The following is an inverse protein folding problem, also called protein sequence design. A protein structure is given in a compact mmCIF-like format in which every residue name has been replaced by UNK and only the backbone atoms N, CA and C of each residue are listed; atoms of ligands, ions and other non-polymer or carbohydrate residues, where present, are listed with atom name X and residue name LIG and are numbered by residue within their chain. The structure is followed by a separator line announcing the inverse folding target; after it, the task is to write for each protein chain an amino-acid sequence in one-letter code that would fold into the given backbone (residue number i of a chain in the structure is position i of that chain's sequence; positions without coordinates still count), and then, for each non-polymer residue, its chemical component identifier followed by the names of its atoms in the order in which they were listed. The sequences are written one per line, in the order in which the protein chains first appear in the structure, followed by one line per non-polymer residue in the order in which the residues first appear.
data_IF_489602398602
#
_entry.id   IF_489602398602
#
_cell.length_a   1.000
_cell.length_b   1.000
_cell.length_c   1.000
_cell.angle_alpha   90.00
_cell.angle_beta   90.00
_cell.angle_gamma   90.00
#
_symmetry.space_group_name_H-M   'P 1'
#
loop_
_entity.id
_entity.type
_entity.pdbx_description
1 polymer ?
#
# COMPACT_ATOMS: atom_id res chain seq x y z
N UNK A 1 21.39 -21.89 30.35
CA UNK A 1 20.12 -20.90 30.76
C UNK A 1 19.55 -20.87 29.18
N UNK A 2 18.12 -20.92 29.89
CA UNK A 2 16.89 -21.08 28.29
C UNK A 2 17.11 -20.08 27.35
N UNK A 3 16.77 -20.74 26.34
CA UNK A 3 17.02 -19.10 24.76
C UNK A 3 16.06 -18.36 25.40
N UNK A 4 15.74 -16.77 25.05
CA UNK A 4 14.93 -16.10 25.03
C UNK A 4 14.28 -16.46 24.24
N UNK A 5 13.08 -16.39 23.88
CA UNK A 5 11.47 -16.59 23.08
C UNK A 5 11.51 -15.34 22.66
N UNK A 6 11.31 -15.52 21.37
CA UNK A 6 10.48 -14.32 20.49
C UNK A 6 9.48 -15.03 19.38
N UNK A 7 8.51 -14.30 19.55
CA UNK A 7 7.21 -14.68 18.93
C UNK A 7 6.69 -13.86 18.30
N UNK A 8 6.91 -13.85 16.37
CA UNK A 8 6.34 -13.52 15.19
C UNK A 8 4.76 -13.81 14.73
N UNK A 9 3.74 -12.60 14.77
CA UNK A 9 2.41 -13.21 14.67
C UNK A 9 2.23 -12.69 12.98
N UNK A 10 1.66 -13.19 12.37
CA UNK A 10 1.42 -12.76 10.48
C UNK A 10 2.81 -13.11 9.97
N UNK A 11 3.22 -13.84 8.79
CA UNK A 11 3.77 -13.88 7.96
C UNK A 11 4.05 -13.00 6.99
N UNK A 12 3.36 -12.42 6.26
CA UNK A 12 3.40 -11.68 5.53
C UNK A 12 4.61 -10.60 5.41
N UNK A 13 4.69 -9.51 4.49
CA UNK A 13 5.69 -8.40 4.35
C UNK A 13 6.74 -8.33 6.13
N UNK A 14 6.00 -7.79 7.17
CA UNK A 14 6.64 -7.98 8.65
C UNK A 14 7.11 -9.00 8.66
N UNK A 15 6.15 -10.14 9.38
CA UNK A 15 6.76 -10.87 9.99
C UNK A 15 8.10 -11.65 9.09
N UNK A 16 8.10 -11.94 7.90
CA UNK A 16 9.42 -12.64 7.28
C UNK A 16 10.30 -11.57 7.53
N UNK A 17 9.98 -10.35 7.01
CA UNK A 17 10.93 -9.44 7.23
C UNK A 17 11.62 -9.80 9.06
N UNK A 18 10.72 -10.19 9.91
CA UNK A 18 11.60 -9.74 11.55
C UNK A 18 12.31 -11.17 11.38
N UNK A 19 12.08 -12.28 10.61
CA UNK A 19 12.94 -13.37 10.98
C UNK A 19 13.78 -13.79 10.47
N UNK A 20 14.26 -12.68 8.89
CA UNK A 20 15.44 -12.36 8.48
C UNK A 20 15.91 -11.43 9.24
N UNK A 21 15.78 -10.61 9.75
CA UNK A 21 16.37 -9.45 11.00
C UNK A 21 16.72 -10.32 12.30
N UNK A 22 15.80 -10.98 12.72
CA UNK A 22 16.07 -12.07 13.92
C UNK A 22 17.20 -12.32 13.75
N UNK A 23 17.35 -13.58 12.90
CA UNK A 23 17.96 -14.82 12.85
C UNK A 23 19.33 -14.15 12.66
N UNK A 24 19.71 -13.09 11.84
CA UNK A 24 20.75 -12.27 11.47
C UNK A 24 21.15 -11.68 12.35
N UNK A 25 20.66 -11.29 13.25
CA UNK A 25 21.65 -10.56 14.42
C UNK A 25 21.40 -11.02 15.91
N UNK A 26 20.74 -12.43 16.07
CA UNK A 26 20.35 -12.91 16.99
C UNK A 26 19.90 -14.06 17.37
N UNK A 27 21.57 -14.87 16.49
CA UNK A 27 21.06 -16.61 15.92
C UNK A 27 20.59 -17.34 16.81
N UNK A 28 21.48 -16.45 18.33
CA UNK A 28 20.99 -17.86 19.72
C UNK A 28 19.42 -17.75 20.05
N UNK A 29 18.52 -17.13 19.57
CA UNK A 29 17.43 -17.04 20.20
C UNK A 29 16.26 -18.00 19.66
N UNK A 30 15.43 -18.27 20.63
CA UNK A 30 14.39 -19.49 20.10
C UNK A 30 12.92 -18.52 19.36
N UNK A 31 13.10 -18.78 18.30
CA UNK A 31 12.08 -17.68 17.59
C UNK A 31 11.19 -18.10 16.76
N UNK A 32 9.77 -17.88 16.96
CA UNK A 32 8.69 -18.58 16.38
C UNK A 32 7.67 -17.81 15.71
N UNK A 33 7.10 -17.89 14.31
CA UNK A 33 6.60 -17.38 13.52
C UNK A 33 5.12 -18.06 13.23
N UNK A 34 4.36 -17.61 13.68
CA UNK A 34 2.55 -18.24 13.55
C UNK A 34 2.07 -17.31 12.11
N UNK A 35 1.28 -18.16 11.35
CA UNK A 35 0.58 -17.52 10.13
C UNK A 35 -0.74 -18.37 10.35
N UNK A 36 -1.72 -17.58 10.36
CA UNK A 36 -3.17 -17.96 10.20
C UNK A 36 -3.54 -18.75 9.20
N UNK A 37 -2.90 -18.35 7.95
CA UNK A 37 -2.79 -19.03 6.45
C UNK A 37 -2.10 -20.44 6.12
N UNK A 38 -2.64 -20.94 4.78
CA UNK A 38 -1.82 -21.90 4.48
C UNK A 38 -0.33 -21.74 3.75
N UNK A 39 0.01 -20.27 3.09
CA UNK A 39 0.85 -19.68 2.52
C UNK A 39 1.71 -18.40 3.07
N UNK A 40 2.58 -18.75 3.42
CA UNK A 40 4.43 -18.04 3.94
C UNK A 40 4.24 -17.30 2.96
N UNK A 41 4.60 -15.56 3.68
CA UNK A 41 5.55 -14.76 2.67
C UNK A 41 4.49 -13.89 1.47
N UNK A 42 3.31 -14.75 1.49
CA UNK A 42 2.09 -14.05 0.28
C UNK A 42 2.64 -12.57 0.33
N UNK A 43 2.86 -12.31 -0.85
CA UNK A 43 2.78 -10.18 -1.53
C UNK A 43 1.80 -10.18 -2.62
N UNK A 44 1.01 -9.43 -1.38
CA UNK A 44 -0.58 -9.31 -1.87
C UNK A 44 0.16 -7.61 -2.92
N UNK A 45 0.70 -7.04 -2.93
CA UNK A 45 1.53 -5.98 -3.99
C UNK A 45 1.81 -6.68 -5.58
N UNK A 46 1.68 -8.00 -5.42
CA UNK A 46 2.40 -8.90 -6.44
C UNK A 46 1.27 -9.53 -7.19
N UNK A 47 0.34 -9.21 -6.41
CA UNK A 47 -1.29 -10.11 -7.15
C UNK A 47 -1.59 -9.65 -8.82
N UNK A 48 -1.78 -8.30 -9.25
CA UNK A 48 -1.57 -7.62 -10.57
C UNK A 48 -0.80 -8.49 -11.13
N UNK A 49 1.03 -8.92 -10.95
CA UNK A 49 1.29 -9.45 -11.41
C UNK A 49 1.33 -10.84 -12.61
N UNK A 50 0.57 -11.67 -11.36
CA UNK A 50 -0.07 -13.10 -11.35
C UNK A 50 -1.52 -12.79 -12.14
N UNK A 51 -2.12 -11.43 -11.73
CA UNK A 51 -3.46 -11.45 -12.96
C UNK A 51 -3.20 -11.34 -14.46
N UNK A 52 -1.92 -10.89 -14.60
CA UNK A 52 -1.39 -10.17 -16.15
C UNK A 52 -0.70 -11.26 -16.77
N UNK A 53 -0.47 -12.64 -16.13
CA UNK A 53 0.14 -13.64 -16.66
C UNK A 53 2.06 -13.30 -16.52
N UNK A 54 2.25 -11.82 -15.90
CA UNK A 54 3.48 -11.31 -15.52
C UNK A 54 4.36 -12.76 -14.76
N UNK A 55 3.78 -13.51 -13.90
CA UNK A 55 3.24 -14.58 -12.86
C UNK A 55 2.92 -15.31 -13.20
N UNK A 56 3.23 -16.57 -13.67
CA UNK A 56 2.61 -17.85 -13.97
C UNK A 56 1.85 -18.59 -13.01
N UNK A 57 2.54 -18.19 -11.90
CA UNK A 57 1.73 -19.71 -10.92
C UNK A 57 1.71 -18.45 -9.62
N UNK A 58 0.64 -18.61 -9.16
CA UNK A 58 0.04 -18.17 -7.96
C UNK A 58 1.24 -18.18 -6.51
N UNK A 59 2.13 -19.48 -6.35
CA UNK A 59 2.79 -19.91 -5.25
C UNK A 59 4.24 -19.02 -5.55
N UNK A 60 4.18 -18.34 -6.78
CA UNK A 60 5.45 -17.66 -7.09
C UNK A 60 5.48 -15.91 -7.12
N UNK A 61 4.35 -15.74 -6.60
CA UNK A 61 3.96 -14.33 -5.42
C UNK A 61 4.04 -14.51 -4.25
N UNK A 62 5.70 -14.73 -4.04
CA UNK A 62 6.70 -14.43 -2.63
C UNK A 62 7.76 -14.20 -2.98
N UNK A 63 8.22 -13.71 -1.88
CA UNK A 63 9.83 -13.59 -1.46
C UNK A 63 10.04 -14.67 -0.55
N UNK A 64 10.12 -15.25 -0.26
CA UNK A 64 10.42 -16.44 0.50
C UNK A 64 9.42 -18.02 0.55
N UNK A 65 10.17 -18.98 0.14
CA UNK A 65 9.22 -20.36 0.94
C UNK A 65 9.46 -20.17 2.45
N UNK A 66 8.73 -21.01 2.92
CA UNK A 66 8.77 -21.82 4.16
C UNK A 66 9.99 -22.45 4.33
N UNK A 67 10.48 -23.41 3.54
CA UNK A 67 11.80 -23.86 3.29
C UNK A 67 12.93 -22.87 4.01
N UNK A 68 12.88 -22.09 2.64
CA UNK A 68 14.03 -20.94 2.77
C UNK A 68 14.72 -20.13 3.79
N UNK A 69 12.90 -19.96 4.58
CA UNK A 69 12.95 -19.52 6.23
C UNK A 69 13.53 -20.14 7.21
N UNK A 70 13.01 -21.50 7.18
CA UNK A 70 13.36 -21.91 8.10
C UNK A 70 15.06 -22.49 8.55
N UNK A 71 15.65 -22.91 7.59
CA UNK A 71 16.98 -23.06 7.08
C UNK A 71 17.76 -21.73 7.86
N UNK A 72 17.12 -20.75 8.14
CA UNK A 72 17.76 -19.46 9.10
C UNK A 72 17.40 -19.63 10.86
N UNK A 73 17.26 -21.05 10.92
CA UNK A 73 16.79 -20.97 12.62
C UNK A 73 15.79 -20.76 13.15
N UNK A 74 14.68 -20.37 12.28
CA UNK A 74 13.09 -19.98 12.95
C UNK A 74 12.42 -21.13 12.76
N UNK A 75 11.35 -21.57 13.98
CA UNK A 75 10.46 -22.34 13.28
C UNK A 75 9.17 -21.48 12.84
N UNK A 76 8.78 -21.93 11.79
CA UNK A 76 7.42 -21.24 11.20
C UNK A 76 6.37 -22.48 10.89
N UNK A 77 5.35 -22.33 11.18
CA UNK A 77 3.62 -22.47 11.65
C UNK A 77 2.94 -21.73 10.79
N UNK A 78 2.52 -22.19 9.78
CA UNK A 78 2.00 -22.01 9.04
C UNK A 78 0.13 -22.85 9.35
N UNK A 79 -0.94 -22.01 8.96
CA UNK A 79 -2.25 -22.82 9.67
C UNK A 79 -2.75 -22.67 11.13
N UNK A 80 -1.72 -21.82 11.35
CA UNK A 80 -1.56 -21.58 13.00
C UNK A 80 -1.94 -20.13 13.26
N UNK A 81 -3.29 -19.89 13.63
CA UNK A 81 -3.74 -18.41 14.15
C UNK A 81 -3.67 -18.28 15.75
N UNK A 82 -3.17 -17.15 15.69
CA UNK A 82 -2.73 -16.84 17.31
C UNK A 82 -4.30 -15.87 17.17
N UNK A 83 -5.23 -16.47 18.35
CA UNK A 83 -6.33 -16.01 18.84
C UNK A 83 -6.58 -15.63 20.03
N UNK A 84 -5.39 -15.16 21.05
CA UNK A 84 -5.77 -14.66 22.28
C UNK A 84 -4.20 -14.39 22.65
N UNK A 85 -3.97 -13.67 23.41
CA UNK A 85 -2.71 -13.07 24.20
C UNK A 85 -2.83 -13.06 26.00
N UNK A 86 -1.91 -14.00 26.68
CA UNK A 86 -1.91 -13.51 27.88
C UNK A 86 -0.94 -12.82 28.32
N UNK A 87 -1.22 -11.61 28.68
CA UNK A 87 0.23 -10.53 29.02
C UNK A 87 0.38 -10.70 30.67
N UNK A 88 -0.24 -11.34 30.94
CA UNK A 88 0.47 -11.53 32.73
C UNK A 88 1.37 -12.67 32.24
N UNK A 89 0.74 -13.89 32.20
CA UNK A 89 2.10 -15.16 31.78
C UNK A 89 2.61 -14.96 30.86
N UNK A 90 2.15 -14.36 29.70
CA UNK A 90 3.61 -13.88 28.56
C UNK A 90 3.44 -14.88 27.63
N UNK A 91 1.91 -15.71 27.54
CA UNK A 91 1.91 -16.56 26.89
C UNK A 91 1.17 -16.02 25.69
N UNK A 92 0.62 -17.00 24.36
CA UNK A 92 0.04 -16.50 23.27
C UNK A 92 -0.44 -17.94 23.10
N UNK A 93 -2.46 -17.70 22.94
CA UNK A 93 -2.62 -18.93 22.07
C UNK A 93 -3.22 -19.48 20.75
N UNK A 94 -2.20 -20.00 20.33
CA UNK A 94 -2.59 -20.95 18.95
C UNK A 94 -3.58 -21.60 18.67
N UNK A 95 -4.34 -21.54 17.88
CA UNK A 95 -5.11 -22.64 16.74
C UNK A 95 -4.89 -23.25 15.57
N UNK A 96 -4.22 -24.26 15.71
CA UNK A 96 -4.88 -25.30 14.20
C UNK A 96 -5.49 -25.27 13.33
N UNK A 97 -6.06 -24.14 12.32
CA UNK A 97 -7.10 -24.30 11.58
C UNK A 97 -7.44 -25.51 10.72
N UNK A 98 -6.95 -26.46 10.84
CA UNK A 98 -7.04 -27.73 10.27
C UNK A 98 -7.40 -29.23 11.02
N UNK A 99 -6.61 -28.89 12.08
CA UNK A 99 -7.06 -29.54 13.21
C UNK A 99 -8.14 -29.26 14.43
N UNK A 100 -8.45 -27.59 14.52
CA UNK A 100 -9.34 -27.16 15.23
C UNK A 100 -8.67 -27.14 16.47
N UNK A 101 -7.51 -27.55 16.98
CA UNK A 101 -6.70 -27.92 18.15
C UNK A 101 -6.37 -26.33 18.46
N UNK A 102 -6.18 -26.40 19.94
CA UNK A 102 -5.29 -24.83 20.59
C UNK A 102 -4.36 -25.24 21.14
N UNK A 103 -2.91 -24.23 21.01
CA UNK A 103 -1.53 -24.75 22.17
C UNK A 103 -1.77 -23.64 22.75
N UNK A 104 -1.04 -23.19 23.94
CA UNK A 104 -0.13 -22.46 24.35
C UNK A 104 1.14 -21.89 24.15
N UNK A 105 1.88 -21.21 23.71
CA UNK A 105 3.11 -20.94 23.80
C UNK A 105 3.78 -19.79 24.61
N UNK A 106 4.81 -19.54 25.16
CA UNK A 106 5.71 -18.61 26.16
C UNK A 106 6.38 -18.05 25.22
N UNK A 107 6.32 -16.50 25.53
CA UNK A 107 7.54 -15.87 24.94
C UNK A 107 7.85 -14.77 26.03
N UNK A 108 9.09 -14.03 25.88
CA UNK A 108 9.44 -12.95 26.34
C UNK A 108 9.47 -11.62 25.43
N UNK A 109 9.67 -11.81 24.43
CA UNK A 109 9.48 -10.74 23.32
C UNK A 109 8.30 -10.92 22.39
N UNK A 110 7.46 -10.21 21.80
CA UNK A 110 5.86 -10.70 21.16
C UNK A 110 6.14 -9.58 19.77
N UNK A 111 6.36 -9.86 18.82
CA UNK A 111 5.89 -8.88 17.45
C UNK A 111 4.75 -9.15 17.04
N UNK A 112 3.68 -7.81 16.96
CA UNK A 112 2.62 -8.16 16.54
C UNK A 112 2.57 -7.55 15.05
N UNK A 113 2.46 -8.39 14.09
CA UNK A 113 2.34 -8.24 12.32
C UNK A 113 1.15 -8.09 11.80
N UNK A 114 -0.02 -8.62 12.71
CA UNK A 114 -1.33 -8.64 11.93
C UNK A 114 -1.89 -7.88 10.85
N UNK A 115 -1.53 -7.29 10.17
CA UNK A 115 -1.92 -6.36 8.84
C UNK A 115 -3.34 -5.93 8.78
N UNK A 116 -3.82 -5.94 8.07
CA UNK A 116 -5.11 -5.41 7.61
C UNK A 116 -6.01 -6.64 6.72
N UNK A 117 -7.35 -6.57 7.00
CA UNK A 117 -8.21 -7.46 5.72
C UNK A 117 -8.84 -6.21 4.77
N UNK A 118 -9.08 -6.67 3.99
CA UNK A 118 -9.90 -6.02 2.68
C UNK A 118 -11.24 -5.51 3.58
N UNK A 119 -11.97 -4.27 3.19
CA UNK A 119 -13.37 -3.92 3.39
C UNK A 119 -14.40 -4.75 2.37
N UNK A 120 -15.18 -5.09 3.16
CA UNK A 120 -16.56 -5.66 2.37
C UNK A 120 -17.42 -4.47 2.49
N UNK A 121 -18.35 -4.02 1.61
CA UNK A 121 -19.67 -2.91 1.63
C UNK A 121 -20.26 -3.47 2.47
N UNK A 122 -21.20 -2.57 3.12
CA UNK A 122 -22.26 -3.31 4.04
C UNK A 122 -23.83 -2.72 3.21
N UNK A 123 -23.50 -3.56 1.94
CA UNK A 123 -25.02 -2.70 1.30
C UNK A 123 -25.22 -4.80 0.76
N UNK A 124 -26.82 -4.70 0.30
CA UNK A 124 -27.78 -5.97 0.41
C UNK A 124 -26.55 -6.79 -1.31
N UNK A 125 -26.29 -8.34 -0.85
CA UNK A 125 -26.13 -8.62 -2.11
C UNK A 125 -24.26 -8.92 -2.09
N UNK A 126 -23.85 -8.07 -1.28
CA UNK A 126 -22.04 -8.23 -1.11
C UNK A 126 -21.63 -9.79 -0.77
N UNK A 127 -22.49 -10.31 -0.25
CA UNK A 127 -22.19 -12.28 -0.23
C UNK A 127 -22.22 -12.98 -1.66
N UNK A 128 -23.47 -12.73 -2.38
CA UNK A 128 -23.51 -13.11 -3.46
C UNK A 128 -22.56 -14.11 -3.92
N UNK A 129 -22.26 -15.13 -4.69
CA UNK A 129 -21.34 -15.46 -5.57
C UNK A 129 -20.75 -14.34 -6.59
N UNK A 130 -19.69 -15.05 -7.11
CA UNK A 130 -19.14 -13.47 -8.04
C UNK A 130 -18.90 -12.05 -7.14
N UNK A 131 -18.72 -11.57 -6.30
CA UNK A 131 -18.83 -10.52 -4.90
C UNK A 131 -17.64 -10.56 -4.48
N UNK A 132 -16.48 -10.32 -5.05
CA UNK A 132 -14.68 -10.68 -4.87
C UNK A 132 -14.19 -9.43 -4.38
N UNK A 133 -13.37 -9.78 -2.86
CA UNK A 133 -12.22 -9.05 -2.57
C UNK A 133 -10.76 -9.00 -3.29
N UNK A 134 -10.07 -8.03 -3.19
CA UNK A 134 -8.88 -8.49 -3.88
C UNK A 134 -7.58 -8.03 -2.79
N UNK A 135 -7.34 -9.44 -2.15
CA UNK A 135 -6.35 -9.21 -1.46
C UNK A 135 -5.72 -10.84 -0.88
N UNK A 136 -4.65 -11.31 -1.00
CA UNK A 136 -4.25 -12.33 -0.81
C UNK A 136 -4.61 -13.74 -1.70
N UNK A 137 -3.54 -14.60 -1.66
CA UNK A 137 -3.49 -15.84 -2.35
C UNK A 137 -5.03 -16.40 -2.91
N UNK A 138 -5.92 -16.56 -2.21
CA UNK A 138 -7.30 -17.57 -2.39
C UNK A 138 -7.60 -16.15 -3.24
N UNK A 139 -7.74 -14.51 -3.05
CA UNK A 139 -8.82 -14.08 -3.65
C UNK A 139 -8.05 -13.94 -5.32
N UNK A 140 -6.45 -14.05 -5.30
CA UNK A 140 -5.94 -13.83 -6.29
C UNK A 140 -6.24 -15.09 -7.30
N UNK A 141 -6.31 -16.22 -6.93
CA UNK A 141 -6.59 -17.29 -7.44
C UNK A 141 -8.01 -17.68 -8.00
N UNK A 142 -8.73 -16.44 -7.19
CA UNK A 142 -10.23 -16.92 -7.80
C UNK A 142 -10.69 -15.65 -8.87
N UNK A 143 -10.01 -14.59 -8.62
CA UNK A 143 -10.31 -13.57 -9.72
C UNK A 143 -9.67 -14.18 -10.84
N UNK A 144 -8.26 -14.22 -10.69
CA UNK A 144 -7.58 -14.90 -12.13
C UNK A 144 -8.81 -16.38 -12.96
N UNK A 145 -9.07 -17.05 -12.33
CA UNK A 145 -10.13 -17.97 -12.89
C UNK A 145 -11.12 -17.72 -13.54
N UNK A 146 -11.53 -16.12 -12.76
CA UNK A 146 -13.25 -15.48 -13.46
C UNK A 146 -12.72 -14.42 -14.66
N UNK A 147 -11.34 -14.15 -14.15
CA UNK A 147 -10.90 -13.46 -16.08
C UNK A 147 -10.49 -14.42 -17.14
N UNK A 148 -10.07 -15.81 -16.60
CA UNK A 148 -10.21 -16.69 -17.70
C UNK A 148 -11.24 -17.39 -18.02
N UNK A 149 -12.57 -17.13 -17.75
CA UNK A 149 -13.59 -17.46 -17.55
C UNK A 149 -14.44 -17.05 -18.79
N UNK A 150 -14.95 -17.37 -20.17
CA UNK A 150 -15.22 -17.05 -21.30
C UNK A 150 -16.78 -16.70 -21.10
N UNK A 151 -17.21 -17.14 -19.80
CA UNK A 151 -18.62 -16.54 -19.55
C UNK A 151 -18.54 -15.39 -18.75
N UNK A 152 -17.81 -15.12 -18.60
CA UNK A 152 -17.33 -13.92 -18.02
C UNK A 152 -17.02 -12.71 -18.52
N UNK A 153 -17.87 -11.93 -18.29
CA UNK A 153 -17.73 -10.38 -20.08
C UNK A 153 -17.83 -9.59 -19.09
N UNK A 154 -18.46 -8.79 -18.32
CA UNK A 154 -18.62 -7.57 -17.41
C UNK A 154 -18.61 -7.99 -16.40
N UNK A 155 -17.48 -6.66 -16.16
CA UNK A 155 -16.58 -6.67 -14.23
C UNK A 155 -16.53 -5.40 -14.08
N UNK A 156 -17.42 -5.17 -12.78
CA UNK A 156 -17.13 -4.03 -11.96
C UNK A 156 -16.49 -3.97 -11.07
N UNK A 157 -15.60 -2.75 -10.81
CA UNK A 157 -14.37 -2.44 -10.15
C UNK A 157 -14.87 -1.82 -9.10
N UNK A 158 -14.99 -1.75 -7.98
CA UNK A 158 -15.46 -0.43 -6.97
C UNK A 158 -14.42 -0.41 -6.35
N UNK A 159 -14.77 0.60 -6.50
CA UNK A 159 -12.97 1.32 -5.70
C UNK A 159 -11.74 1.93 -6.71
N UNK A 160 -11.67 3.52 -6.86
CA UNK A 160 -10.73 3.59 -8.11
C UNK A 160 -9.28 3.83 -7.04
N UNK A 161 -9.05 3.50 -6.05
CA UNK A 161 -7.08 3.25 -5.93
C UNK A 161 -6.29 2.28 -5.93
N UNK A 162 -5.17 2.35 -5.69
CA UNK A 162 -4.15 1.00 -6.51
C UNK A 162 -4.90 0.09 -6.89
N UNK A 163 -5.47 -0.85 -5.79
CA UNK A 163 -5.76 -1.69 -5.80
C UNK A 163 -6.83 -2.05 -6.46
N UNK A 164 -7.82 -1.39 -6.88
CA UNK A 164 -8.88 -1.15 -7.80
C UNK A 164 -8.82 -0.69 -9.10
N UNK A 165 -7.20 0.56 -9.57
CA UNK A 165 -6.84 0.34 -10.70
C UNK A 165 -6.08 -0.40 -10.56
N UNK A 166 -5.37 -1.76 -10.42
CA UNK A 166 -4.29 -2.68 -10.79
C UNK A 166 -5.34 -4.18 -11.65
N UNK A 167 -7.33 -4.20 -10.33
CA UNK A 167 -7.85 -4.98 -10.96
C UNK A 167 -8.71 -4.38 -12.42
N UNK A 168 -8.43 -3.54 -12.33
CA UNK A 168 -9.14 -2.63 -13.94
C UNK A 168 -8.20 -2.92 -15.34
N UNK A 169 -7.02 -2.50 -14.87
CA UNK A 169 -6.60 -2.68 -15.76
C UNK A 169 -5.46 -4.36 -16.45
N UNK A 170 -5.77 -5.29 -15.16
CA UNK A 170 -5.98 -6.75 -15.50
C UNK A 170 -7.21 -7.25 -16.13
N UNK A 171 -8.17 -6.51 -15.75
CA UNK A 171 -9.14 -7.15 -16.33
C UNK A 171 -9.59 -7.01 -17.76
N UNK A 172 -9.06 -5.84 -18.31
CA UNK A 172 -9.16 -4.91 -19.79
C UNK A 172 -7.88 -5.41 -20.49
N UNK A 173 -6.91 -6.13 -19.72
CA UNK A 173 -5.74 -7.12 -20.32
C UNK A 173 -6.22 -8.64 -20.63
N UNK A 174 -7.51 -9.33 -19.94
CA UNK A 174 -8.02 -9.96 -19.98
C UNK A 174 -9.37 -10.01 -21.02
N UNK A 175 -9.65 -9.03 -21.64
CA UNK A 175 -10.22 -9.12 -22.86
C UNK A 175 -11.46 -8.61 -21.83
N UNK A 176 -11.84 -8.26 -20.78
CA UNK A 176 -13.37 -8.05 -20.24
C UNK A 176 -14.09 -6.59 -20.53
N UNK A 177 -15.15 -6.17 -20.35
CA UNK A 177 -15.70 -5.07 -20.28
C UNK A 177 -15.94 -4.54 -19.39
N UNK A 178 -14.83 -3.55 -18.79
CA UNK A 178 -14.78 -2.78 -17.40
C UNK A 178 -15.49 -1.68 -17.18
N UNK A 179 -16.13 -1.99 -15.99
CA UNK A 179 -17.27 -0.78 -14.93
C UNK A 179 -16.45 -0.28 -14.25
N UNK A 180 -15.63 0.33 -13.76
CA UNK A 180 -14.99 1.83 -12.58
C UNK A 180 -15.95 2.42 -11.54
N UNK A 181 -16.31 1.79 -10.18
CA UNK A 181 -17.24 3.08 -9.80
C UNK A 181 -16.47 3.26 -8.35
N UNK A 182 -16.74 4.39 -8.19
CA UNK A 182 -16.31 4.84 -6.84
C UNK A 182 -17.38 6.06 -5.97
N UNK A 183 -16.77 6.43 -5.21
CA UNK A 183 -18.16 7.14 -4.22
C UNK A 183 -16.95 8.64 -3.79
N UNK A 184 -15.64 8.56 -4.65
CA UNK A 184 -14.98 9.70 -4.67
C UNK A 184 -15.42 10.11 -6.20
N UNK A 185 -14.72 11.37 -6.36
CA UNK A 185 -15.21 12.19 -7.51
C UNK A 185 -14.23 11.92 -8.66
N UNK A 186 -12.64 11.25 -8.32
CA UNK A 186 -11.82 11.15 -9.14
C UNK A 186 -11.00 9.59 -8.75
N UNK A 187 -10.74 9.11 -10.39
CA UNK A 187 -9.96 7.79 -9.73
C UNK A 187 -8.66 8.32 -9.20
N UNK A 188 -7.90 7.54 -8.47
CA UNK A 188 -6.88 8.10 -7.67
C UNK A 188 -6.50 9.08 -6.67
N UNK A 189 -7.29 10.01 -6.28
CA UNK A 189 -8.06 11.32 -5.89
C UNK A 189 -7.55 11.29 -4.45
N UNK A 190 -7.21 10.03 -3.66
CA UNK A 190 -6.46 9.86 -2.25
C UNK A 190 -4.97 10.19 -3.05
N UNK A 191 -4.13 10.27 -3.92
CA UNK A 191 -2.90 10.04 -4.06
C UNK A 191 -2.06 11.02 -4.95
N UNK A 192 -3.23 11.60 -6.65
CA UNK A 192 -2.82 12.48 -7.06
C UNK A 192 -3.56 13.43 -6.98
N UNK A 193 -3.26 14.73 -7.45
CA UNK A 193 -3.81 16.26 -7.58
C UNK A 193 -4.63 16.15 -8.94
N UNK A 194 -5.66 16.94 -8.85
CA UNK A 194 -6.72 16.94 -10.02
C UNK A 194 -5.70 16.99 -11.56
N UNK A 195 -4.81 17.81 -11.54
CA UNK A 195 -4.49 17.99 -13.38
C UNK A 195 -4.00 15.84 -13.37
N UNK A 196 -2.94 15.94 -12.71
CA UNK A 196 -2.50 14.08 -13.35
C UNK A 196 -3.88 13.07 -12.93
N UNK A 197 -4.78 13.56 -11.89
CA UNK A 197 -5.62 12.55 -11.77
C UNK A 197 -7.04 12.36 -13.36
N UNK A 198 -6.77 13.99 -13.82
CA UNK A 198 -7.68 14.40 -15.43
C UNK A 198 -6.69 13.50 -16.41
N UNK A 199 -5.43 12.78 -16.04
CA UNK A 199 -5.28 12.69 -17.13
C UNK A 199 -5.13 11.03 -16.93
N UNK A 200 -5.20 10.65 -16.01
CA UNK A 200 -5.59 8.93 -15.58
C UNK A 200 -6.66 8.43 -15.97
N UNK A 201 -7.65 9.18 -15.52
CA UNK A 201 -8.88 9.49 -15.88
C UNK A 201 -9.53 9.25 -17.25
N UNK A 202 -9.02 10.09 -18.13
CA UNK A 202 -8.46 10.12 -19.74
C UNK A 202 -7.85 8.59 -20.41
N UNK A 203 -6.83 8.16 -19.72
CA UNK A 203 -6.11 6.95 -20.43
C UNK A 203 -6.88 6.03 -19.87
N UNK A 204 -7.53 6.20 -18.65
CA UNK A 204 -8.96 4.64 -18.69
C UNK A 204 -10.15 4.41 -19.76
N UNK A 205 -10.88 6.01 -20.05
CA UNK A 205 -11.35 5.85 -20.87
C UNK A 205 -11.01 5.60 -22.41
N UNK A 206 -9.84 5.72 -22.74
CA UNK A 206 -9.08 5.40 -24.01
C UNK A 206 -8.91 3.89 -24.12
N UNK A 207 -8.45 3.41 -22.74
CA UNK A 207 -8.83 1.96 -22.57
C UNK A 207 -10.02 1.31 -22.86
N UNK A 208 -10.78 2.05 -22.75
CA UNK A 208 -12.30 1.76 -23.15
C UNK A 208 -13.14 0.81 -21.82
N UNK A 209 -12.63 1.85 -20.55
CA UNK A 209 -13.06 1.43 -19.44
C UNK A 209 -14.10 2.40 -18.97
N UNK A 210 -15.62 1.79 -18.24
CA UNK A 210 -16.61 3.20 -18.28
C UNK A 210 -16.36 3.01 -16.81
N UNK A 211 -15.40 5.04 -16.39
CA UNK A 211 -15.33 5.48 -15.48
C UNK A 211 -16.75 6.49 -14.76
N UNK A 212 -17.16 6.08 -13.71
CA UNK A 212 -18.13 5.94 -12.73
C UNK A 212 -17.77 7.02 -11.74
N UNK A 213 -17.44 8.35 -11.00
CA UNK A 213 -17.27 8.50 -10.05
C UNK A 213 -18.31 9.44 -9.46
N UNK A 214 -18.26 9.62 -8.08
CA UNK A 214 -19.11 10.67 -7.07
C UNK A 214 -19.98 9.70 -7.15
N UNK A 215 -20.36 7.88 -6.52
CA UNK A 215 -21.70 7.46 -6.85
C UNK A 215 -21.01 6.37 -5.68
N UNK A 216 -22.74 6.47 -5.24
CA UNK A 216 -22.81 5.53 -4.21
C UNK A 216 -23.45 4.14 -4.61
N UNK A 217 -22.49 2.96 -4.02
CA UNK A 217 -23.38 1.55 -4.16
C UNK A 217 -24.51 1.28 -3.40
N UNK A 218 -25.53 0.87 -3.77
CA UNK A 218 -26.36 0.74 -3.00
C UNK A 218 -26.94 -0.78 -2.76
N UNK A 219 -26.56 -1.64 -4.03
CA UNK A 219 -27.33 -3.36 -3.59
C UNK A 219 -26.08 -3.77 -4.72
N UNK A 220 -25.73 -5.39 -4.34
CA UNK A 220 -25.64 -6.07 -5.73
C UNK A 220 -26.43 -6.82 -5.72
N UNK A 221 -26.78 -6.96 -7.18
CA UNK A 221 -28.08 -7.63 -7.57
C UNK A 221 -27.81 -9.24 -7.86
N UNK A 222 -29.22 -9.87 -7.70
CA UNK A 222 -28.31 -11.08 -8.06
C UNK A 222 -29.44 -12.30 -6.99
N UNK A 223 -29.78 -13.41 -7.56
CA UNK A 223 -30.13 -14.79 -6.54
C UNK A 223 -28.84 -15.35 -5.71
N UNK A 224 -28.39 -16.18 -6.79
CA UNK A 224 -27.30 -16.90 -6.06
C UNK A 224 -25.81 -16.17 -6.32
N UNK A 225 -25.66 -15.44 -7.62
CA UNK A 225 -24.52 -15.05 -8.05
C UNK A 225 -25.04 -13.19 -8.36
N UNK A 226 -24.04 -12.52 -8.51
CA UNK A 226 -24.23 -11.40 -8.53
C UNK A 226 -24.51 -11.24 -10.47
N UNK A 227 -25.56 -10.28 -10.59
CA UNK A 227 -25.87 -9.86 -12.08
C UNK A 227 -26.15 -8.73 -12.68
N UNK A 228 -26.12 -7.52 -11.56
CA UNK A 228 -25.67 -6.34 -11.69
C UNK A 228 -25.44 -5.56 -10.08
N UNK A 229 -24.67 -3.98 -10.24
CA UNK A 229 -24.43 -3.34 -9.68
C UNK A 229 -25.48 -2.37 -9.46
N UNK A 230 -26.11 -2.05 -8.63
CA UNK A 230 -27.17 -0.56 -8.58
C UNK A 230 -26.81 0.21 -7.81
N UNK A 231 -26.74 1.78 -8.24
CA UNK A 231 -25.91 2.62 -7.80
C UNK A 231 -27.70 3.68 -7.63
N UNK A 232 -27.20 4.63 -6.80
CA UNK A 232 -28.35 5.70 -6.91
C UNK A 232 -29.14 6.31 -7.93
N UNK A 233 -28.28 6.30 -9.31
CA UNK A 233 -28.68 6.72 -10.61
C UNK A 233 -28.97 5.67 -11.54
N UNK A 234 -28.36 4.80 -11.95
CA UNK A 234 -28.24 3.62 -12.42
C UNK A 234 -28.32 1.94 -12.07
N UNK A 235 -28.40 1.15 -12.95
CA UNK A 235 -28.05 -0.15 -12.63
C UNK A 235 -27.13 -0.60 -13.97
N UNK A 236 -25.76 -1.31 -13.23
CA UNK A 236 -24.55 -1.53 -14.55
C UNK A 236 -25.03 -3.57 -14.33
N UNK A 237 -25.62 -3.96 -15.47
CA UNK A 237 -25.10 -5.30 -16.03
C UNK A 237 -23.85 -5.69 -15.34
N UNK A 238 -23.28 -6.97 -14.63
CA UNK A 238 -21.95 -7.12 -14.58
C UNK A 238 -21.89 -9.18 -14.27
N UNK A 239 -21.43 -9.46 -14.28
CA UNK A 239 -20.81 -11.07 -14.32
C UNK A 239 -20.29 -11.38 -13.01
N UNK A 240 -19.43 -10.35 -12.54
CA UNK A 240 -18.22 -10.12 -11.47
C UNK A 240 -17.67 -8.73 -11.04
N UNK A 241 -18.19 -8.97 -9.38
CA UNK A 241 -17.77 -7.75 -8.57
C UNK A 241 -16.37 -7.75 -8.31
N UNK A 242 -15.72 -7.02 -8.27
CA UNK A 242 -14.31 -6.87 -7.64
C UNK A 242 -14.37 -5.61 -6.83
N UNK A 243 -14.17 -6.29 -5.16
CA UNK A 243 -14.41 -4.64 -4.00
C UNK A 243 -12.86 -4.45 -3.76
N UNK A 244 -12.29 -2.94 -3.90
CA UNK A 244 -11.70 -2.30 -3.62
C UNK A 244 -11.45 -1.16 -2.89
N UNK A 245 -12.68 -1.06 -1.81
CA UNK A 245 -12.93 -0.07 -0.93
C UNK A 245 -11.97 0.14 0.23
N UNK A 246 -10.89 -0.28 -0.01
CA UNK A 246 -10.19 0.21 1.36
C UNK A 246 -10.05 -1.40 2.03
N UNK A 247 -9.34 -0.79 3.68
CA UNK A 247 -8.67 -2.35 4.39
C UNK A 247 -9.38 -1.57 5.95
N UNK A 248 -9.44 -2.77 6.67
CA UNK A 248 -9.54 -2.26 7.95
C UNK A 248 -8.54 -3.58 8.72
N UNK A 249 -7.67 -2.61 10.29
CA UNK A 249 -7.05 -3.93 11.17
C UNK A 249 -7.78 -4.69 11.21
N UNK A 250 -6.69 -5.80 11.12
CA UNK A 250 -6.73 -7.33 11.62
C UNK A 250 -6.58 -7.50 12.90
N UNK A 251 -7.45 -6.73 14.49
CA UNK A 251 -6.60 -6.72 15.23
C UNK A 251 -8.32 -6.58 16.21
N UNK A 252 -9.56 -7.34 15.55
CA UNK A 252 -10.75 -7.67 16.53
C UNK A 252 -10.49 -8.19 18.06
N UNK A 253 -9.65 -8.86 17.43
CA UNK A 253 -9.08 -10.20 18.53
C UNK A 253 -8.26 -9.71 19.52
N UNK A 254 -8.00 -8.58 19.76
CA UNK A 254 -6.51 -7.70 20.47
C UNK A 254 -7.40 -7.12 21.58
N UNK A 255 -8.59 -6.64 21.40
CA UNK A 255 -9.45 -5.91 21.71
C UNK A 255 -9.75 -5.97 23.38
N UNK A 256 -9.07 -5.19 24.33
CA UNK A 256 -8.23 -5.40 25.74
C UNK A 256 -7.39 -5.73 26.06
N UNK A 257 -6.66 -6.29 25.22
CA UNK A 257 -5.25 -6.74 25.05
C UNK A 257 -3.94 -6.11 24.93
N UNK A 258 -3.83 -4.91 24.00
CA UNK A 258 -3.21 -3.83 23.71
C UNK A 258 -4.18 -2.66 23.28
N UNK A 259 -3.76 -1.60 23.68
CA UNK A 259 -4.14 -0.11 23.47
C UNK A 259 -4.83 -0.09 21.58
N UNK A 260 -6.00 0.24 21.25
CA UNK A 260 -6.47 0.63 20.12
C UNK A 260 -6.90 1.89 19.85
N UNK A 261 -7.20 2.29 18.81
CA UNK A 261 -7.79 3.69 18.40
C UNK A 261 -9.05 3.30 18.31
N UNK A 262 -10.10 3.95 17.88
CA UNK A 262 -11.70 4.17 18.05
C UNK A 262 -12.15 3.16 16.19
N UNK A 263 -10.87 3.19 15.87
CA UNK A 263 -10.91 2.57 14.46
C UNK A 263 -9.84 1.14 14.18
N UNK A 264 -9.67 0.56 15.59
CA UNK A 264 -9.06 -0.76 15.76
C UNK A 264 -7.79 -0.71 15.37
N UNK A 265 -6.84 0.35 14.52
CA UNK A 265 -5.61 0.36 14.74
C UNK A 265 -5.06 0.36 16.12
N UNK A 266 -3.83 -0.62 15.94
CA UNK A 266 -2.87 -0.83 17.16
C UNK A 266 -2.01 0.80 17.28
N UNK A 267 -2.09 1.54 18.59
CA UNK A 267 -1.62 2.64 19.12
C UNK A 267 -0.23 1.78 19.66
N UNK A 268 1.04 2.58 19.31
CA UNK A 268 2.50 2.44 19.86
C UNK A 268 2.82 3.57 19.98
N UNK A 269 4.35 3.33 21.37
CA UNK A 269 4.88 4.81 21.38
C UNK A 269 5.59 5.05 19.85
N UNK A 270 6.64 6.12 20.09
CA UNK A 270 7.95 6.32 19.16
C UNK A 270 8.59 5.38 18.86
N UNK A 271 8.86 4.06 19.51
CA UNK A 271 9.74 3.26 19.69
C UNK A 271 8.70 1.60 18.80
N UNK A 272 7.71 2.03 18.75
CA UNK A 272 7.03 0.76 18.09
C UNK A 272 6.72 -0.13 18.67
N UNK A 273 6.62 0.66 20.48
CA UNK A 273 6.01 -0.71 21.38
C UNK A 273 4.61 -0.61 21.41
N UNK A 274 4.00 -1.06 21.83
CA UNK A 274 2.74 -1.29 22.62
C UNK A 274 2.50 -0.55 24.45
N UNK A 275 1.27 -0.59 24.29
CA UNK A 275 1.45 -0.02 25.88
C UNK A 275 1.14 -1.50 26.78
N UNK A 276 1.96 -2.08 26.69
CA UNK A 276 2.09 -4.04 27.34
C UNK A 276 3.70 -3.73 27.05
N UNK A 277 4.17 -4.41 28.35
CA UNK A 277 5.48 -4.57 28.02
C UNK A 277 5.69 -5.87 27.28
N UNK A 278 7.19 -5.91 26.63
CA UNK A 278 7.67 -6.29 26.02
C UNK A 278 7.06 -6.61 24.35
N UNK A 279 5.79 -5.96 24.25
CA UNK A 279 5.11 -6.42 22.91
C UNK A 279 4.95 -5.16 22.10
N UNK A 280 5.71 -5.23 20.78
CA UNK A 280 5.80 -4.50 19.73
C UNK A 280 4.52 -4.92 18.94
N UNK A 281 4.66 -3.63 18.08
CA UNK A 281 3.51 -3.88 16.69
C UNK A 281 3.93 -2.67 15.42
N UNK A 282 4.06 -3.90 13.96
CA UNK A 282 4.43 -3.01 12.87
C UNK A 282 3.77 -3.60 11.90
N UNK A 283 3.48 -2.40 10.51
CA UNK A 283 3.04 -3.04 9.57
C UNK A 283 1.81 -1.99 9.55
N UNK A 284 0.82 -2.78 8.75
CA UNK A 284 -0.20 -2.29 8.44
C UNK A 284 -1.42 -1.91 9.58
N UNK A 285 -1.43 -2.88 10.21
CA UNK A 285 -1.99 -2.90 11.63
C UNK A 285 -1.92 -1.43 12.81
N UNK A 286 -0.80 -0.65 12.53
CA UNK A 286 -0.54 0.25 13.19
C UNK A 286 -0.58 1.46 12.63
N UNK A 287 -1.10 2.52 13.58
CA UNK A 287 -0.76 4.22 12.93
C UNK A 287 0.75 4.55 13.01
N UNK A 288 1.35 4.85 11.91
CA UNK A 288 2.67 5.53 11.87
C UNK A 288 2.60 7.04 11.77
N UNK A 289 3.63 7.31 12.12
CA UNK A 289 4.06 8.83 12.54
C UNK A 289 4.23 9.49 10.93
N UNK A 290 3.34 10.50 10.47
CA UNK A 290 3.84 10.83 8.97
C UNK A 290 4.27 12.06 9.29
N UNK A 291 5.66 12.41 8.63
CA UNK A 291 6.64 13.13 8.43
C UNK A 291 6.07 14.60 8.26
N UNK A 292 5.35 14.25 6.65
CA UNK A 292 4.29 15.76 6.15
C UNK A 292 3.60 16.18 7.21
N UNK A 293 2.37 15.13 7.48
CA UNK A 293 1.15 15.80 8.49
C UNK A 293 1.43 15.51 9.43
N UNK A 294 2.77 15.17 10.43
CA UNK A 294 3.24 15.42 11.95
C UNK A 294 1.96 15.01 12.73
N UNK A 295 1.58 13.67 11.95
CA UNK A 295 0.76 12.99 13.03
C UNK A 295 0.43 11.79 12.77
N UNK A 296 -0.01 10.85 13.43
CA UNK A 296 -0.41 9.25 13.21
C UNK A 296 -1.26 9.38 12.03
N UNK A 297 -0.52 8.41 10.90
CA UNK A 297 -1.94 8.40 9.81
C UNK A 297 -1.71 6.30 9.45
N UNK A 298 -3.03 5.92 9.15
CA UNK A 298 -2.82 4.94 8.74
C UNK A 298 -2.45 4.26 7.13
N UNK A 299 -0.86 4.58 7.20
CA UNK A 299 -0.16 3.82 5.79
C UNK A 299 0.39 2.55 5.67
N UNK A 300 -0.30 2.10 5.18
CA UNK A 300 -0.04 0.41 4.58
C UNK A 300 0.58 0.31 3.36
N UNK A 301 2.12 0.56 3.59
CA UNK A 301 2.83 0.29 2.70
C UNK A 301 4.25 -1.06 3.21
N UNK A 302 4.71 -1.47 2.44
CA UNK A 302 5.18 -2.90 2.16
C UNK A 302 6.60 -2.44 2.64
N UNK A 303 7.12 -1.02 2.25
CA UNK A 303 8.49 -0.26 2.50
C UNK A 303 8.61 0.21 4.19
N UNK A 304 7.17 0.61 4.38
CA UNK A 304 7.20 0.80 5.66
C UNK A 304 7.36 -0.01 6.87
N UNK A 305 6.25 -1.40 6.78
CA UNK A 305 6.67 -2.33 7.71
C UNK A 305 8.11 -3.08 7.51
N UNK A 306 8.95 -2.77 6.50
CA UNK A 306 10.01 -3.20 6.52
C UNK A 306 10.94 -2.84 7.54
N UNK A 307 11.14 -1.21 7.36
CA UNK A 307 11.60 -0.39 8.24
C UNK A 307 11.02 -0.22 9.78
N UNK A 308 10.34 -0.28 10.17
CA UNK A 308 9.41 -0.98 11.26
C UNK A 308 9.74 -1.70 12.28
N UNK A 309 10.05 -3.07 10.99
CA UNK A 309 10.57 -4.28 11.50
C UNK A 309 11.91 -3.93 11.88
N UNK A 310 12.94 -3.62 10.95
CA UNK A 310 14.53 -3.38 11.12
C UNK A 310 14.41 -2.90 12.47
N UNK A 311 13.72 -1.73 12.69
CA UNK A 311 14.20 -1.00 13.78
C UNK A 311 13.95 -1.21 15.02
N UNK A 312 12.74 -2.48 15.06
CA UNK A 312 12.63 -2.75 16.31
C UNK A 312 13.28 -3.99 16.79
N UNK A 313 13.76 -4.64 15.37
CA UNK A 313 14.83 -5.56 15.73
C UNK A 313 15.89 -5.36 16.58
N UNK A 314 16.45 -4.35 15.48
CA UNK A 314 17.82 -3.50 16.51
C UNK A 314 17.78 -2.91 17.10
N UNK A 315 16.58 -2.70 18.31
CA UNK A 315 16.15 -2.45 19.27
C UNK A 315 15.70 -3.23 20.62
N UNK A 316 15.69 -4.50 19.61
CA UNK A 316 14.63 -5.37 20.84
C UNK A 316 15.16 -5.67 22.40
N UNK A 317 15.88 -5.63 22.52
CA UNK A 317 16.72 -5.72 24.10
C UNK A 317 17.21 -4.45 24.63
N UNK A 318 16.98 -3.44 24.20
CA UNK A 318 17.60 -1.96 24.54
C UNK A 318 15.73 -0.91 25.31
N UNK A 319 16.22 -0.86 26.74
CA UNK A 319 15.24 -0.09 27.13
C UNK A 319 14.57 1.22 26.80
N UNK A 320 15.78 1.79 26.69
CA UNK A 320 15.60 3.43 26.25
C UNK A 320 16.58 3.62 24.48
N UNK A 321 15.96 3.37 23.47
CA UNK A 321 17.04 3.49 22.24
C UNK A 321 17.36 4.73 21.80
N UNK A 322 18.45 5.16 21.44
CA UNK A 322 18.47 7.02 21.38
C UNK A 322 18.03 7.71 20.48
N UNK A 323 17.37 6.72 19.35
CA UNK A 323 16.57 7.86 18.26
C UNK A 323 15.46 6.92 18.35
N UNK A 324 14.23 7.62 18.33
CA UNK A 324 12.68 6.86 17.65
C UNK A 324 12.77 6.22 16.46
N UNK A 325 11.73 5.65 16.14
CA UNK A 325 11.64 5.52 14.99
C UNK A 325 11.23 6.86 14.14
N UNK A 326 11.85 7.08 12.47
CA UNK A 326 12.13 8.66 12.16
C UNK A 326 10.39 8.83 11.30
N UNK A 327 9.43 7.60 11.54
CA UNK A 327 8.65 8.12 10.99
C UNK A 327 8.38 8.20 9.57
N UNK A 328 7.53 8.36 8.66
CA UNK A 328 7.23 7.65 7.31
C UNK A 328 6.37 9.11 6.22
N UNK A 329 7.34 9.03 4.96
CA UNK A 329 6.75 10.14 4.46
C UNK A 329 5.69 9.48 3.54
N UNK A 330 5.46 7.99 3.13
CA UNK A 330 4.62 7.49 2.39
C UNK A 330 4.46 7.53 0.77
N UNK A 331 5.50 6.75 0.12
CA UNK A 331 5.93 7.02 -1.31
C UNK A 331 5.43 6.02 -2.07
N UNK A 332 4.79 5.85 -2.96
CA UNK A 332 4.69 4.46 -3.75
C UNK A 332 4.77 5.04 -5.73
N UNK A 333 4.44 4.57 -6.33
CA UNK A 333 4.01 4.26 -7.60
C UNK A 333 3.35 3.43 -7.87
N UNK A 334 3.02 3.28 -9.10
CA UNK A 334 1.73 2.60 -9.93
C UNK A 334 1.85 2.92 -11.32
N UNK A 335 1.58 1.86 -12.03
CA UNK A 335 0.95 1.92 -13.48
C UNK A 335 -0.74 1.88 -13.67
N UNK A 336 -0.29 2.91 -14.97
CA UNK A 336 -2.40 2.64 -15.42
C UNK A 336 -1.68 2.76 -17.10
N UNK A 337 -1.88 1.51 -17.42
CA UNK A 337 -1.44 1.53 -18.78
C UNK A 337 -0.48 1.63 -19.37
N UNK A 338 -0.30 2.77 -20.24
CA UNK A 338 0.90 3.44 -20.54
C UNK A 338 1.52 4.67 -19.52
N UNK A 339 0.38 5.11 -18.68
CA UNK A 339 1.28 5.93 -17.85
C UNK A 339 2.40 5.44 -16.72
N UNK A 340 2.72 6.39 -16.28
CA UNK A 340 3.66 5.63 -14.56
C UNK A 340 3.36 6.89 -14.18
N UNK A 341 3.11 6.25 -12.68
CA UNK A 341 3.36 7.69 -11.47
C UNK A 341 4.36 7.16 -10.46
N UNK A 342 4.68 7.93 -9.67
CA UNK A 342 5.05 7.75 -8.54
C UNK A 342 4.79 8.77 -7.72
N UNK A 343 3.99 8.95 -6.05
CA UNK A 343 4.12 10.17 -5.31
C UNK A 343 4.61 9.84 -4.06
N UNK A 344 4.93 10.71 -3.45
CA UNK A 344 5.43 10.80 -2.04
C UNK A 344 4.17 12.16 -1.03
N UNK A 345 4.11 11.65 0.17
CA UNK A 345 3.92 12.31 0.97
C UNK A 345 1.79 12.89 1.07
N UNK A 346 1.95 14.33 1.20
CA UNK A 346 0.02 14.50 1.35
C UNK A 346 -0.19 15.08 -0.20
N UNK A 347 -1.19 14.71 -0.54
CA UNK A 347 -1.58 15.64 -1.66
C UNK A 347 -2.97 16.93 -1.40
N UNK A 348 -3.55 17.32 -1.80
CA UNK A 348 -4.72 18.23 -1.55
C UNK A 348 -5.96 17.45 -0.82
N UNK A 349 -6.74 16.32 -1.04
CA UNK A 349 -7.14 15.59 -0.36
C UNK A 349 -6.57 15.18 0.58
N UNK A 350 -5.43 14.89 0.70
CA UNK A 350 -4.93 14.20 2.15
C UNK A 350 -4.32 15.12 3.52
N UNK A 351 -4.10 16.39 2.47
CA UNK A 351 -4.34 17.88 3.51
C UNK A 351 -5.24 17.96 3.76
N UNK A 352 -6.64 17.88 3.56
CA UNK A 352 -7.74 18.85 4.16
C UNK A 352 -8.25 17.44 4.71
N UNK A 353 -7.71 16.37 4.76
CA UNK A 353 -8.09 14.85 6.00
C UNK A 353 -7.28 15.28 7.05
N UNK A 354 -5.86 15.64 7.10
CA UNK A 354 -5.03 15.39 8.13
C UNK A 354 -5.49 16.83 8.68
N UNK A 355 -5.99 17.87 8.18
CA UNK A 355 -5.85 19.36 8.72
C UNK A 355 -4.75 19.96 8.81
N UNK A 356 -4.27 19.87 7.10
CA UNK A 356 -2.82 20.31 6.35
C UNK A 356 -2.89 21.18 5.58
N UNK A 357 -2.42 22.53 6.10
CA UNK A 357 -2.86 23.69 4.83
C UNK A 357 -1.44 23.67 3.97
N UNK A 358 -1.95 23.38 2.61
CA UNK A 358 -0.90 23.47 1.80
C UNK A 358 -1.11 24.17 0.41
N UNK A 359 -0.13 24.57 -0.51
CA UNK A 359 -0.40 24.77 -1.99
C UNK A 359 0.03 23.39 -2.57
N UNK A 360 -0.63 23.38 -3.79
CA UNK A 360 -0.27 22.26 -5.02
C UNK A 360 0.29 23.46 -6.27
N UNK A 361 1.34 23.06 -6.45
CA UNK A 361 1.94 23.87 -7.74
C UNK A 361 1.88 22.99 -9.25
N UNK A 362 1.68 23.03 -10.09
CA UNK A 362 1.14 21.77 -11.46
C UNK A 362 2.00 22.37 -12.28
N UNK A 363 3.23 21.57 -12.68
CA UNK A 363 4.15 21.58 -13.83
C UNK A 363 4.07 20.56 -14.84
N UNK A 364 4.14 21.32 -16.30
CA UNK A 364 4.24 20.10 -17.66
C UNK A 364 5.40 21.00 -18.73
N UNK A 365 6.12 19.54 -18.70
CA UNK A 365 7.06 19.98 -20.16
C UNK A 365 7.18 18.66 -20.70
N UNK A 366 8.65 18.59 -21.58
CA UNK A 366 9.05 17.44 -21.79
C UNK A 366 10.19 17.24 -21.26
N UNK A 367 10.18 15.58 -21.53
CA UNK A 367 11.63 14.88 -21.01
C UNK A 367 12.68 15.26 -20.90
N UNK A 368 13.08 15.26 -22.40
CA UNK A 368 14.21 16.07 -23.24
C UNK A 368 14.29 17.53 -23.94
N UNK A 369 15.16 17.93 -23.91
CA UNK A 369 15.29 19.01 -24.55
C UNK A 369 14.75 19.26 -25.86
N UNK A 370 13.64 20.71 -26.51
CA UNK A 370 12.96 20.66 -27.46
C UNK A 370 13.64 20.19 -28.45
N UNK A 371 15.12 20.01 -28.79
CA UNK A 371 15.48 19.44 -30.01
C UNK A 371 15.56 18.25 -30.44
N UNK A 372 15.00 17.49 -29.13
CA UNK A 372 15.01 15.70 -29.07
C UNK A 372 13.82 15.59 -29.94
N UNK A 373 13.08 15.39 -30.81
CA UNK A 373 11.37 15.06 -31.11
C UNK A 373 10.84 13.93 -30.78
N UNK A 374 9.50 14.31 -30.66
CA UNK A 374 8.80 13.06 -29.75
C UNK A 374 9.13 11.66 -30.31
N UNK A 375 8.96 11.24 -31.54
CA UNK A 375 9.40 10.43 -32.07
C UNK A 375 11.03 9.52 -31.50
N UNK A 376 11.52 9.91 -30.64
CA UNK A 376 12.36 9.67 -30.14
C UNK A 376 12.72 9.54 -28.72
N UNK A 377 11.30 9.25 -28.17
CA UNK A 377 10.84 9.19 -26.81
C UNK A 377 10.93 10.67 -26.11
N UNK A 378 10.91 11.90 -26.49
CA UNK A 378 10.22 13.22 -25.80
C UNK A 378 9.17 13.26 -25.86
N UNK A 379 9.01 12.50 -24.64
CA UNK A 379 7.37 12.98 -24.15
C UNK A 379 7.36 13.15 -23.11
N UNK A 380 5.95 13.78 -22.71
CA UNK A 380 5.24 14.77 -21.71
C UNK A 380 5.48 14.43 -20.71
N UNK A 381 6.07 15.21 -19.25
CA UNK A 381 6.14 14.69 -18.29
C UNK A 381 5.38 15.59 -17.49
N UNK A 382 4.63 15.05 -16.35
CA UNK A 382 3.84 16.44 -15.20
C UNK A 382 4.33 15.95 -13.91
N UNK A 383 4.66 16.90 -13.34
CA UNK A 383 4.79 17.14 -11.89
C UNK A 383 3.79 18.13 -11.16
N UNK A 384 3.48 17.37 -9.71
CA UNK A 384 2.66 17.94 -8.87
C UNK A 384 3.68 18.47 -7.77
N UNK A 385 4.08 19.92 -7.12
CA UNK A 385 4.67 20.14 -5.67
C UNK A 385 3.47 20.41 -4.79
N UNK A 386 3.48 19.98 -4.14
CA UNK A 386 2.63 20.20 -2.75
C UNK A 386 3.58 20.50 -1.06
N UNK A 387 3.17 21.67 -1.00
CA UNK A 387 4.08 22.34 0.00
C UNK A 387 3.74 22.87 1.03
N UNK A 388 3.88 24.06 2.41
CA UNK A 388 3.64 24.79 3.21
C UNK A 388 3.67 26.28 2.80
N UNK A 389 2.51 27.37 2.62
CA UNK A 389 2.72 28.25 2.18
C UNK A 389 3.68 29.55 2.61
N UNK A 390 3.91 29.27 3.89
CA UNK A 390 4.84 30.06 4.53
C UNK A 390 5.97 29.63 4.24
N UNK A 391 6.27 28.93 4.70
CA UNK A 391 7.65 28.48 4.67
C UNK A 391 7.94 27.53 3.19
N UNK A 392 7.20 27.71 2.40
CA UNK A 392 7.70 26.54 1.63
C UNK A 392 8.10 25.01 1.36
N UNK A 393 7.67 24.59 2.91
CA UNK A 393 8.44 23.30 2.79
C UNK A 393 7.71 21.90 2.05
N UNK A 394 8.35 21.52 1.51
CA UNK A 394 7.90 20.25 0.83
C UNK A 394 6.85 19.26 1.54
N UNK A 395 5.35 18.88 1.45
CA UNK A 395 4.71 18.40 2.52
C UNK A 395 4.04 17.32 1.09
N UNK A 396 4.28 16.94 -0.13
CA UNK A 396 4.21 15.79 -1.21
C UNK A 396 4.40 16.43 -2.66
N UNK A 397 4.23 15.63 -3.31
CA UNK A 397 4.40 15.73 -4.93
C UNK A 397 4.29 14.39 -5.32
N UNK A 398 4.27 14.37 -6.94
CA UNK A 398 3.61 13.36 -7.41
C UNK A 398 4.62 13.59 -9.09
N UNK A 399 4.68 12.47 -9.73
CA UNK A 399 5.45 12.51 -11.01
C UNK A 399 4.58 11.58 -12.12
N UNK A 400 4.26 11.77 -13.11
CA UNK A 400 3.75 11.12 -14.29
C UNK A 400 4.10 11.33 -15.80
N UNK A 401 4.22 10.30 -16.58
CA UNK A 401 4.66 10.19 -17.58
C UNK A 401 4.19 9.10 -18.26
N UNK A 402 4.51 8.75 -19.49
CA UNK A 402 4.49 7.64 -20.23
C UNK A 402 6.12 6.82 -20.16
N UNK A 403 6.77 7.93 -20.03
CA UNK A 403 8.10 7.48 -19.77
C UNK A 403 8.38 7.14 -18.33
N UNK A 404 9.00 5.53 -17.86
CA UNK A 404 9.03 5.74 -16.49
C UNK A 404 9.99 6.59 -15.70
N UNK A 405 9.80 7.74 -15.07
CA UNK A 405 9.84 8.72 -14.32
C UNK A 405 9.90 7.93 -13.09
N UNK A 406 9.56 7.05 -12.47
CA UNK A 406 9.18 6.95 -11.24
C UNK A 406 10.33 7.23 -10.08
N UNK A 407 11.53 7.29 -10.56
CA UNK A 407 12.69 6.78 -9.29
C UNK A 407 12.87 8.52 -8.95
N UNK A 408 12.39 9.25 -9.68
CA UNK A 408 11.72 11.16 -9.01
C UNK A 408 10.92 11.04 -7.95
N UNK A 409 10.51 10.44 -8.04
CA UNK A 409 9.74 10.44 -6.41
C UNK A 409 10.25 9.94 -5.31
N UNK A 410 11.12 9.40 -5.53
CA UNK A 410 12.30 9.48 -4.35
C UNK A 410 13.11 10.20 -4.03
N UNK A 411 13.14 11.20 -5.02
CA UNK A 411 14.08 12.59 -4.79
C UNK A 411 13.04 13.22 -4.25
N UNK A 412 11.82 13.54 -4.57
CA UNK A 412 10.18 14.17 -3.73
C UNK A 412 10.54 13.39 -2.10
N UNK A 413 10.62 12.28 -1.97
CA UNK A 413 10.47 11.34 -0.43
C UNK A 413 12.18 12.18 0.28
N UNK A 414 12.78 12.00 -0.46
CA UNK A 414 14.06 12.49 0.55
C UNK A 414 13.98 13.57 0.82
N UNK A 415 13.29 14.55 -0.30
CA UNK A 415 13.60 16.35 0.35
C UNK A 415 12.07 16.38 1.25
N UNK A 416 10.99 15.63 0.96
CA UNK A 416 9.68 16.00 2.39
C UNK A 416 10.87 15.15 3.67
N UNK A 417 11.00 14.00 3.66
CA UNK A 417 12.12 13.40 4.72
C UNK A 417 12.83 14.33 5.54
N UNK A 418 13.58 15.20 4.89
CA UNK A 418 15.16 15.92 5.14
C UNK A 418 14.26 17.34 5.36
N UNK A 419 13.23 17.44 5.14
CA UNK A 419 11.98 18.96 5.71
C UNK A 419 12.85 19.76 4.58
N UNK A 420 13.31 19.92 3.27
CA UNK A 420 13.57 20.59 2.53
C UNK A 420 12.56 21.63 1.79
N UNK A 421 12.62 22.38 0.90
CA UNK A 421 11.83 23.49 0.77
C UNK A 421 11.87 23.82 -1.01
N UNK A 422 11.21 24.66 -1.62
CA UNK A 422 10.94 24.78 -2.87
C UNK A 422 12.49 25.41 -3.33
N UNK A 423 13.13 26.48 -2.59
CA UNK A 423 14.23 27.23 -3.06
C UNK A 423 15.54 25.54 -3.69
N UNK A 424 15.67 25.02 -2.10
CA UNK A 424 16.48 24.02 -2.46
C UNK A 424 16.55 22.95 -3.06
N UNK A 425 15.39 23.02 -3.46
CA UNK A 425 14.92 21.83 -5.03
C UNK A 425 15.18 22.30 -6.22
N UNK A 426 15.03 24.07 -5.84
CA UNK A 426 14.82 24.70 -7.14
C UNK A 426 16.60 24.61 -7.71
N UNK A 427 17.27 24.92 -6.98
CA UNK A 427 18.70 25.08 -6.74
C UNK A 427 19.36 23.60 -6.63
N UNK A 428 18.96 22.47 -6.49
CA UNK A 428 19.54 21.47 -6.42
C UNK A 428 20.71 21.02 -7.77
N UNK A 429 21.59 20.71 -7.48
CA UNK A 429 22.87 20.10 -8.28
C UNK A 429 22.51 18.75 -9.00
N UNK A 430 21.54 18.82 -9.98
CA UNK A 430 21.00 17.54 -10.68
C UNK A 430 21.76 17.47 -12.18
N UNK A 431 22.11 16.24 -12.20
CA UNK A 431 22.97 16.24 -13.91
C UNK A 431 21.89 16.78 -15.28
N UNK A 432 22.67 16.93 -15.83
CA UNK A 432 22.01 17.23 -17.16
C UNK A 432 22.64 15.95 -18.36
N UNK A 433 21.92 15.27 -19.00
CA UNK A 433 22.26 14.87 -20.39
C UNK A 433 21.10 14.68 -21.38
N UNK A 434 21.50 15.08 -22.86
CA UNK A 434 19.98 15.49 -23.67
C UNK A 434 19.44 14.29 -23.79
N UNK A 435 19.79 13.24 -23.79
CA UNK A 435 19.16 11.84 -23.91
C UNK A 435 18.17 11.44 -22.60
N UNK A 436 18.79 11.71 -21.21
CA UNK A 436 18.18 11.41 -20.45
C UNK A 436 17.03 12.63 -19.84
N UNK A 437 17.86 13.68 -19.45
CA UNK A 437 17.41 14.89 -18.52
C UNK A 437 17.22 16.39 -19.93
N UNK A 438 16.72 17.35 -19.13
CA UNK A 438 16.72 18.73 -19.87
C UNK A 438 18.14 19.40 -18.87
N UNK A 439 18.15 20.90 -19.35
CA UNK A 439 19.64 21.81 -18.13
C UNK A 439 19.37 21.74 -17.37
N UNK A 440 17.80 22.12 -17.08
CA UNK A 440 17.17 22.57 -15.67
C UNK A 440 16.26 20.56 -15.40
N UNK A 441 16.69 19.96 -14.48
CA UNK A 441 16.10 19.12 -14.51
C UNK A 441 14.39 19.12 -14.32
N UNK A 442 13.56 18.51 -14.12
CA UNK A 442 12.34 18.07 -14.49
C UNK A 442 11.98 19.48 -12.44
N UNK A 443 12.45 18.32 -11.71
CA UNK A 443 12.18 18.81 -10.11
C UNK A 443 12.86 20.53 -10.21
N UNK A 444 13.89 20.63 -10.48
CA UNK A 444 14.23 21.79 -10.37
C UNK A 444 13.21 22.69 -10.91
N UNK A 445 12.57 22.66 -13.18
CA UNK A 445 11.76 23.68 -13.31
C UNK A 445 10.46 23.42 -12.55
N UNK A 446 9.96 22.59 -11.82
CA UNK A 446 8.64 22.66 -10.99
C UNK A 446 9.13 23.16 -9.64
N UNK A 447 9.98 23.44 -9.40
CA UNK A 447 10.50 23.80 -7.62
C UNK A 447 10.34 25.63 -8.13
N UNK A 448 11.18 25.92 -9.41
CA UNK A 448 11.19 26.96 -10.12
C UNK A 448 9.79 27.70 -10.50
N UNK A 449 9.12 26.96 -10.87
CA UNK A 449 7.68 27.59 -11.44
C UNK A 449 6.73 27.62 -10.23
N UNK A 450 6.58 26.57 -9.33
CA UNK A 450 5.93 26.95 -7.89
C UNK A 450 6.42 28.34 -7.27
N UNK A 451 7.96 28.96 -7.17
CA UNK A 451 8.13 29.65 -6.84
C UNK A 451 7.98 31.03 -7.24
N UNK A 452 7.20 30.86 -8.94
CA UNK A 452 6.67 32.26 -9.92
C UNK A 452 7.80 32.28 -9.97
N UNK A 453 9.19 32.12 -10.18
CA UNK A 453 9.63 32.45 -11.14
C UNK A 453 9.99 32.37 -13.10
N UNK A 454 10.36 33.05 -13.88
CA UNK A 454 9.78 32.74 -15.19
C UNK A 454 10.37 31.63 -15.61
N UNK A 455 9.50 30.68 -16.57
CA UNK A 455 9.83 29.87 -17.48
C UNK A 455 11.44 30.21 -18.60
N UNK A 456 12.48 29.55 -18.48
CA UNK A 456 13.89 29.90 -19.29
C UNK A 456 13.55 28.95 -20.75
#
# INVERSE_FOLDING_TARGET
MSKTKVIVVGASHGGHQAILELTRQYPELDIKLFEAGDFVSFMSCGMELYLEDSVTNVNDVRNFSPENISHLGAEIYNNSEVIAINTQQKTVTVRDTTANQTQEYDYDKLILSSGVTPKRLPVAGSTLENVYLMRGKDWATKIKAKLEDPSVQNITVVGAGYIGIEAVEASVKAGKNVTLIDVIDRPLGNYLNAPLTTIIEKELKDNGVTVITGTNIQSFEGQDKVTAVKTNNNNYPTDLVIQAVGVQPNTSWLDGVVALDNRGWIKTDEYLRTNVSDVYAVGDAVLSYSIPAQTKLPIALASVVRRQVRYVITHLFENQPALPFNGVVGSSALSVFNYRFATAGLNTTTAEKANVTLRSAYYQDHLRPNYVPKSKGNCDVYVTLDYEPQTHRLLGGAVLSTYDITAQGNVIALAIQHHLRLEDLAEADFFFQPEFDRQWSLLNLAAQHALGEPAF
#
